data_IF_267544185064
#
_entry.id   IF_267544185064
#
_cell.length_a   1.000
_cell.length_b   1.000
_cell.length_c   1.000
_cell.angle_alpha   90.00
_cell.angle_beta   90.00
_cell.angle_gamma   90.00
#
_symmetry.space_group_name_H-M   'P 1'
#
loop_
_entity.id
_entity.type
_entity.pdbx_description
1 polymer ?
#
# COMPACT_ATOMS: atom_id res chain seq x y z
N UNK A 1 -17.91 20.07 3.31
CA UNK A 1 -17.87 18.40 2.57
C UNK A 1 -18.13 17.07 2.81
N UNK A 2 -19.04 16.65 3.20
CA UNK A 2 -19.14 15.18 3.82
C UNK A 2 -18.82 14.29 3.38
N UNK A 3 -17.18 13.93 3.93
CA UNK A 3 -16.29 12.57 3.18
C UNK A 3 -17.43 11.34 4.02
N UNK A 4 -17.93 10.79 3.19
CA UNK A 4 -18.17 9.78 2.55
C UNK A 4 -19.32 8.46 3.71
N UNK A 5 -20.79 9.19 3.14
CA UNK A 5 -21.41 8.13 3.61
C UNK A 5 -21.51 7.39 2.41
N UNK A 6 -21.50 5.80 2.47
CA UNK A 6 -21.47 4.99 1.43
C UNK A 6 -22.85 4.88 0.94
N UNK A 7 -22.89 5.52 -0.50
CA UNK A 7 -24.07 4.74 -1.27
C UNK A 7 -24.41 3.10 -1.44
N UNK A 8 -25.61 3.53 -1.99
CA UNK A 8 -26.35 2.12 -2.10
C UNK A 8 -25.38 1.17 -3.30
N UNK A 9 -24.43 0.25 -2.95
CA UNK A 9 -24.17 -0.03 -4.01
C UNK A 9 -22.31 -0.34 -3.80
N UNK A 10 -21.91 -0.22 -2.60
CA UNK A 10 -20.45 -0.19 -2.21
C UNK A 10 -19.84 -1.85 -1.63
N UNK A 11 -19.48 -2.59 -2.13
CA UNK A 11 -19.20 -3.67 -1.96
C UNK A 11 -18.25 -3.93 -0.62
N UNK A 12 -18.91 -4.42 0.24
CA UNK A 12 -18.12 -4.47 1.86
C UNK A 12 -17.26 -5.76 1.93
N UNK A 13 -15.93 -5.42 2.51
CA UNK A 13 -14.54 -5.86 2.31
C UNK A 13 -14.61 -6.83 3.83
N UNK A 14 -15.14 -8.18 3.81
CA UNK A 14 -15.03 -9.02 4.88
C UNK A 14 -13.56 -9.86 5.12
N UNK A 15 -12.71 -9.39 4.24
CA UNK A 15 -11.75 -10.56 4.39
C UNK A 15 -11.16 -11.08 5.31
N UNK A 16 -10.56 -9.78 6.25
CA UNK A 16 -9.75 -10.13 7.78
C UNK A 16 -10.85 -9.91 9.01
N UNK A 17 -11.51 -9.39 8.47
CA UNK A 17 -12.67 -9.14 10.03
C UNK A 17 -13.11 -10.90 10.33
N UNK A 18 -13.15 -11.76 9.20
CA UNK A 18 -13.78 -13.10 9.66
C UNK A 18 -12.96 -14.10 10.14
N UNK A 19 -11.21 -13.40 10.12
CA UNK A 19 -11.06 -14.77 10.51
C UNK A 19 -10.05 -15.04 11.73
N UNK A 20 -9.80 -15.99 12.52
CA UNK A 20 -9.26 -15.79 13.46
C UNK A 20 -8.07 -15.87 13.86
N UNK A 21 -7.41 -15.30 15.31
CA UNK A 21 -5.53 -15.12 14.89
C UNK A 21 -4.99 -16.21 14.30
N UNK A 22 -5.38 -17.59 14.16
CA UNK A 22 -4.56 -18.12 13.74
C UNK A 22 -4.52 -18.52 12.00
N UNK A 23 -5.75 -18.40 11.40
CA UNK A 23 -5.66 -18.26 10.37
C UNK A 23 -5.58 -16.61 9.23
N UNK A 24 -5.17 -15.79 10.23
CA UNK A 24 -4.52 -14.30 10.01
C UNK A 24 -2.67 -14.67 10.34
N UNK A 25 -2.14 -15.29 11.46
CA UNK A 25 -0.89 -15.71 11.29
C UNK A 25 -0.43 -16.67 10.17
N UNK A 26 -1.02 -17.73 10.04
CA UNK A 26 -0.63 -18.27 8.67
C UNK A 26 -0.89 -17.81 7.50
N UNK A 27 -1.71 -17.35 7.36
CA UNK A 27 -2.09 -16.26 5.89
C UNK A 27 -0.77 -15.07 5.94
N UNK A 28 0.02 -14.72 6.65
CA UNK A 28 0.81 -13.76 7.05
C UNK A 28 2.27 -14.04 6.62
N UNK A 29 2.35 -15.72 7.35
CA UNK A 29 3.28 -16.61 7.55
C UNK A 29 3.50 -17.45 5.93
N UNK A 30 2.48 -18.01 5.04
CA UNK A 30 2.28 -18.18 4.07
C UNK A 30 2.75 -16.90 3.22
N UNK A 31 3.08 -15.80 3.10
CA UNK A 31 3.15 -15.25 2.00
C UNK A 31 4.94 -15.40 1.55
N UNK A 32 4.76 -15.57 0.18
CA UNK A 32 6.14 -15.87 -0.66
C UNK A 32 7.19 -14.65 -0.28
N UNK A 33 8.37 -15.85 -0.13
CA UNK A 33 9.77 -15.55 1.05
C UNK A 33 10.39 -13.81 -0.06
N UNK A 34 10.02 -14.17 -1.23
CA UNK A 34 11.05 -13.02 -2.02
C UNK A 34 10.50 -11.65 -1.59
N UNK A 35 9.60 -11.70 -1.67
CA UNK A 35 9.06 -10.48 -0.76
C UNK A 35 8.93 -9.97 0.29
N UNK A 36 8.96 -10.77 1.14
CA UNK A 36 9.51 -10.38 2.54
C UNK A 36 10.76 -10.00 2.44
N UNK A 37 12.09 -10.91 1.95
CA UNK A 37 12.99 -10.26 1.86
C UNK A 37 13.55 -8.66 1.27
N UNK A 38 12.45 -8.40 -0.27
CA UNK A 38 12.47 -7.24 -0.84
C UNK A 38 12.30 -5.89 0.63
N UNK A 39 11.22 -6.40 1.27
CA UNK A 39 10.76 -5.66 2.59
C UNK A 39 11.67 -5.05 3.35
N UNK A 40 11.99 -6.16 3.67
CA UNK A 40 13.26 -6.22 5.05
C UNK A 40 14.64 -5.13 4.69
N UNK A 41 14.87 -5.45 3.34
CA UNK A 41 16.11 -4.63 2.67
C UNK A 41 15.62 -3.42 2.48
N UNK A 42 14.28 -3.30 2.06
CA UNK A 42 13.82 -1.30 2.08
C UNK A 42 13.86 -0.84 3.65
N UNK A 43 13.30 -1.35 4.35
CA UNK A 43 13.52 -1.40 5.94
C UNK A 43 14.98 -0.87 6.65
N UNK A 44 15.99 -1.78 6.23
CA UNK A 44 17.40 -1.57 6.43
C UNK A 44 18.07 -0.71 5.56
N UNK A 45 17.39 -0.09 4.78
CA UNK A 45 17.75 1.09 3.49
C UNK A 45 18.23 2.38 4.29
N UNK A 46 19.53 3.01 3.98
CA UNK A 46 19.54 4.30 4.34
C UNK A 46 18.99 4.75 3.87
N UNK A 47 19.27 6.70 4.47
CA UNK A 47 18.46 7.24 3.77
C UNK A 47 19.27 7.93 2.74
N UNK A 48 20.53 7.90 2.45
CA UNK A 48 21.02 8.46 0.81
C UNK A 48 21.17 7.13 -0.43
N UNK A 49 20.33 6.25 0.40
CA UNK A 49 20.46 5.17 -0.37
C UNK A 49 18.83 4.85 -1.03
N UNK A 50 17.51 5.49 -0.25
CA UNK A 50 16.61 5.11 0.02
C UNK A 50 15.98 5.52 -1.43
N UNK A 51 16.30 6.28 -2.13
CA UNK A 51 15.95 6.86 -3.39
C UNK A 51 15.97 5.56 -4.75
N UNK A 52 16.94 5.53 -5.02
CA UNK A 52 17.35 4.44 -5.56
C UNK A 52 17.29 2.73 -5.46
N UNK A 53 16.72 2.50 -3.49
CA UNK A 53 16.18 1.62 -3.56
C UNK A 53 14.54 1.31 -3.85
N UNK A 54 14.13 2.55 -3.57
CA UNK A 54 12.15 2.36 -4.09
C UNK A 54 12.69 2.61 -5.54
N UNK A 55 12.95 2.75 -6.55
CA UNK A 55 12.95 2.89 -7.68
C UNK A 55 13.37 1.14 -8.09
N UNK A 56 14.36 0.68 -7.06
CA UNK A 56 14.97 -0.76 -7.79
C UNK A 56 13.62 -2.01 -7.46
N UNK A 57 13.40 -1.31 -6.15
CA UNK A 57 11.75 -2.61 -5.58
C UNK A 57 10.48 -2.47 -6.55
N UNK A 58 10.35 -1.08 -6.54
CA UNK A 58 8.98 -0.78 -7.58
C UNK A 58 9.04 -1.66 -9.50
N UNK A 59 10.41 -1.58 -9.55
CA UNK A 59 10.76 -2.17 -10.72
C UNK A 59 10.53 -3.43 -10.83
N UNK A 60 11.18 -4.19 -9.80
CA UNK A 60 11.23 -5.41 -9.27
C UNK A 60 9.49 -5.69 -9.24
N UNK A 61 8.68 -5.51 -8.54
CA UNK A 61 7.33 -5.42 -8.50
C UNK A 61 7.16 -5.15 -9.36
N UNK A 62 7.11 -4.74 -10.64
CA UNK A 62 6.60 -4.01 -11.99
C UNK A 62 5.52 -3.45 -11.76
N UNK A 63 5.84 -2.30 -11.14
CA UNK A 63 4.48 -1.12 -10.69
C UNK A 63 4.14 -0.24 -11.73
N UNK A 64 4.55 -0.22 -12.47
CA UNK A 64 4.22 0.61 -14.14
C UNK A 64 3.88 -0.32 -15.13
N UNK A 65 4.31 -1.50 -15.08
CA UNK A 65 4.06 -2.39 -16.33
C UNK A 65 2.76 -2.49 -16.85
N UNK A 66 2.82 -2.02 -18.48
CA UNK A 66 3.87 -2.16 -19.38
C UNK A 66 4.62 -0.44 -19.64
N UNK A 67 4.65 0.17 -19.11
CA UNK A 67 4.95 1.38 -18.87
C UNK A 67 7.02 1.32 -18.52
N UNK A 68 7.58 2.01 -18.84
CA UNK A 68 8.72 2.06 -18.49
C UNK A 68 8.39 3.13 -17.18
N UNK A 69 9.11 2.52 -16.33
CA UNK A 69 9.68 3.38 -14.99
C UNK A 69 10.30 4.48 -15.26
N UNK A 70 10.26 5.73 -14.54
CA UNK A 70 11.01 6.69 -14.09
C UNK A 70 13.02 5.99 -13.18
N UNK A 71 13.25 7.15 -13.53
CA UNK A 71 14.83 6.32 -12.89
C UNK A 71 15.62 7.70 -11.62
N UNK A 72 16.35 7.40 -11.30
CA UNK A 72 16.89 8.48 -10.52
C UNK A 72 17.63 9.60 -11.62
N UNK A 73 18.26 10.67 -10.84
CA UNK A 73 18.89 11.41 -12.19
C UNK A 73 20.47 10.85 -12.22
N UNK A 74 21.06 10.33 -11.86
CA UNK A 74 22.51 9.49 -11.99
C UNK A 74 21.62 7.97 -13.06
N UNK A 75 20.87 7.38 -13.17
CA UNK A 75 20.10 6.10 -14.21
C UNK A 75 19.59 6.96 -15.07
N UNK A 76 18.68 7.93 -15.25
CA UNK A 76 17.45 8.51 -16.24
C UNK A 76 18.69 8.59 -17.60
N UNK A 77 17.52 8.01 -18.45
CA UNK A 77 18.02 8.25 -19.83
C UNK A 77 16.75 9.09 -20.34
N UNK A 78 16.19 9.47 -19.95
CA UNK A 78 15.20 10.45 -19.73
C UNK A 78 14.95 11.43 -19.44
N UNK A 79 14.44 12.59 -19.18
CA UNK A 79 13.89 14.06 -19.02
C UNK A 79 13.31 14.26 -17.87
N UNK A 80 13.75 15.17 -17.07
CA UNK A 80 12.85 15.35 -15.89
C UNK A 80 11.02 15.39 -15.75
N UNK A 81 10.99 14.81 -14.76
CA UNK A 81 11.11 14.46 -13.42
C UNK A 81 11.48 13.23 -13.41
N UNK A 82 12.72 12.96 -12.31
CA UNK A 82 13.20 12.24 -11.83
C UNK A 82 12.84 11.45 -10.72
N UNK A 83 12.93 10.18 -10.02
CA UNK A 83 12.35 9.85 -8.76
C UNK A 83 12.63 11.03 -7.39
N UNK A 84 13.72 11.03 -7.48
CA UNK A 84 14.32 12.26 -6.42
C UNK A 84 13.07 13.67 -6.59
N UNK A 85 12.87 14.21 -7.77
CA UNK A 85 11.82 14.88 -7.95
C UNK A 85 10.48 14.67 -7.48
N UNK A 86 10.05 13.04 -7.50
CA UNK A 86 8.35 12.74 -7.43
C UNK A 86 8.42 12.80 -5.62
N UNK A 87 9.56 12.26 -5.11
CA UNK A 87 9.80 11.58 -3.78
C UNK A 87 9.77 12.99 -2.96
N UNK A 88 10.84 14.16 -3.56
CA UNK A 88 10.95 15.48 -2.95
C UNK A 88 9.36 16.35 -3.14
N UNK A 89 8.15 16.13 -3.71
CA UNK A 89 6.99 16.83 -3.96
C UNK A 89 5.92 16.02 -3.39
N UNK A 90 6.47 14.47 -3.13
CA UNK A 90 5.64 13.86 -1.85
C UNK A 90 5.79 13.97 -0.86
N UNK A 91 6.89 14.72 -0.27
CA UNK A 91 7.33 14.85 1.10
C UNK A 91 6.23 15.51 1.95
N UNK A 92 5.52 16.53 1.46
CA UNK A 92 4.46 17.32 2.81
C UNK A 92 3.65 16.33 2.81
N UNK A 93 2.91 16.11 1.64
CA UNK A 93 1.70 14.95 2.24
C UNK A 93 1.85 13.38 2.64
N UNK A 94 3.78 12.97 2.45
CA UNK A 94 3.85 12.03 3.43
C UNK A 94 4.27 12.54 4.87
N UNK A 95 4.01 13.44 5.02
CA UNK A 95 4.08 14.55 6.61
C UNK A 95 2.90 14.31 7.05
N UNK A 96 1.58 14.60 6.53
CA UNK A 96 0.14 14.70 6.86
C UNK A 96 -0.08 13.23 7.45
N UNK A 97 0.22 12.24 6.32
CA UNK A 97 0.06 11.03 6.86
C UNK A 97 0.62 10.28 7.45
N UNK A 98 2.00 11.00 8.69
CA UNK A 98 2.85 10.23 9.41
C UNK A 98 1.88 9.74 10.53
N UNK A 99 1.06 10.08 11.13
CA UNK A 99 0.46 9.30 12.06
C UNK A 99 -0.50 8.79 11.79
N UNK A 100 -1.02 8.08 10.70
CA UNK A 100 -1.93 7.58 10.26
C UNK A 100 -1.72 5.99 9.87
N UNK A 101 -2.49 5.13 10.21
CA UNK A 101 -2.24 3.66 10.08
C UNK A 101 -3.79 3.30 9.43
N UNK A 102 -3.53 2.49 8.54
CA UNK A 102 -5.17 1.43 7.84
C UNK A 102 -5.98 1.79 8.71
N UNK A 103 -5.74 0.61 9.72
CA UNK A 103 -7.21 0.93 10.70
C UNK A 103 -8.13 1.88 11.32
N UNK A 104 -6.73 3.09 11.50
CA UNK A 104 -7.09 4.46 11.81
C UNK A 104 -8.31 5.60 10.82
N UNK A 105 -7.42 4.90 9.43
CA UNK A 105 -8.36 5.38 8.31
C UNK A 105 -10.02 5.54 8.39
N UNK A 106 -10.68 4.84 9.15
CA UNK A 106 -12.12 5.08 9.26
C UNK A 106 -12.50 6.71 9.61
N UNK A 107 -11.50 7.37 10.76
CA UNK A 107 -11.80 8.97 11.50
C UNK A 107 -10.34 9.55 10.57
N UNK A 108 -10.62 8.94 9.37
CA UNK A 108 -9.93 10.35 8.50
C UNK A 108 -10.62 11.62 8.06
N UNK A 109 -9.23 12.36 8.21
CA UNK A 109 -10.02 13.99 8.50
C UNK A 109 -10.05 14.41 6.67
N UNK A 110 -10.39 15.61 6.59
CA UNK A 110 -10.10 16.16 5.04
C UNK A 110 -8.86 16.32 4.81
N UNK A 111 -7.86 16.54 5.63
CA UNK A 111 -6.59 17.28 5.49
C UNK A 111 -5.51 15.88 5.00
N UNK A 112 -6.59 15.14 5.52
CA UNK A 112 -5.63 13.38 5.34
C UNK A 112 -6.03 12.62 3.83
N UNK A 113 -7.70 13.34 3.76
CA UNK A 113 -7.57 12.82 1.69
C UNK A 113 -7.24 13.73 1.21
N UNK A 114 -6.72 14.97 1.22
CA UNK A 114 -6.44 15.68 0.10
C UNK A 114 -4.86 15.27 0.31
N UNK A 115 -4.22 15.24 1.20
CA UNK A 115 -2.84 14.47 0.76
C UNK A 115 -2.94 12.89 0.55
N UNK A 116 -3.70 12.26 0.52
CA UNK A 116 -3.72 11.24 -0.14
C UNK A 116 -4.13 11.36 -1.61
N UNK A 117 -4.81 12.21 -1.88
CA UNK A 117 -5.23 12.97 -3.51
C UNK A 117 -4.37 13.41 -4.11
N UNK A 118 -3.07 14.01 -3.53
CA UNK A 118 -1.79 14.56 -3.86
C UNK A 118 -1.15 13.46 -4.12
N UNK A 119 -0.75 12.31 -3.11
CA UNK A 119 0.34 11.30 -3.15
C UNK A 119 -0.22 10.49 -4.44
N UNK A 120 -1.55 10.39 -4.98
CA UNK A 120 -1.96 9.93 -6.00
C UNK A 120 -1.67 10.52 -7.09
N UNK A 121 -1.55 11.94 -7.44
CA UNK A 121 -1.64 12.21 -8.00
C UNK A 121 0.12 12.39 -8.73
N UNK A 122 1.13 12.50 -7.80
CA UNK A 122 2.22 12.56 -7.41
C UNK A 122 2.80 11.18 -8.77
N UNK A 123 2.18 9.96 -7.92
CA UNK A 123 2.81 8.49 -8.22
C UNK A 123 2.20 8.17 -9.85
N UNK A 124 0.98 8.89 -10.21
CA UNK A 124 0.32 8.59 -11.57
C UNK A 124 1.54 8.88 -12.72
N UNK A 125 2.69 9.79 -12.01
CA UNK A 125 4.08 10.04 -12.86
C UNK A 125 5.27 9.44 -12.94
N UNK A 126 5.07 8.37 -12.21
CA UNK A 126 6.24 7.44 -12.04
C UNK A 126 7.08 6.69 -12.95
N UNK A 127 5.67 6.79 -14.48
CA UNK A 127 6.15 5.91 -15.96
C UNK A 127 6.95 6.92 -16.61
N UNK A 128 7.41 7.23 -17.78
CA UNK A 128 8.09 7.67 -18.36
C UNK A 128 6.81 8.26 -19.27
N UNK A 129 6.32 8.18 -19.57
CA UNK A 129 5.14 8.35 -20.76
C UNK A 129 3.62 7.35 -19.62
N UNK A 130 2.57 8.37 -20.39
CA UNK A 130 1.28 8.02 -20.02
C UNK A 130 1.26 8.12 -18.55
N UNK A 131 0.83 7.07 -17.72
CA UNK A 131 0.72 6.89 -16.42
C UNK A 131 0.16 6.65 -15.55
N UNK A 132 0.89 5.82 -14.62
CA UNK A 132 0.94 4.73 -13.58
C UNK A 132 -0.97 4.46 -13.28
N UNK A 133 -1.33 3.08 -13.23
CA UNK A 133 -2.82 3.31 -12.55
C UNK A 133 -2.18 2.36 -11.38
N UNK A 134 -3.61 2.42 -10.23
CA UNK A 134 -3.80 2.31 -8.79
C UNK A 134 -2.52 1.16 -8.52
N UNK A 135 -1.77 0.20 -9.48
CA UNK A 135 -1.34 -0.73 -8.84
C UNK A 135 0.18 -0.02 -8.24
N UNK A 136 1.05 0.97 -9.10
CA UNK A 136 2.06 1.35 -9.09
C UNK A 136 1.92 2.48 -8.02
N UNK A 137 0.72 3.05 -8.24
CA UNK A 137 0.74 4.20 -6.83
C UNK A 137 0.47 3.51 -5.69
N UNK A 138 -0.28 2.28 -5.38
CA UNK A 138 -0.31 1.82 -3.99
C UNK A 138 0.80 0.95 -3.76
N UNK A 139 1.90 0.66 -4.72
CA UNK A 139 2.99 0.05 -4.36
C UNK A 139 3.88 1.43 -3.95
N UNK A 140 3.88 2.56 -4.50
CA UNK A 140 4.72 3.29 -4.08
C UNK A 140 4.80 4.05 -2.68
N UNK A 141 3.27 4.00 -2.28
CA UNK A 141 2.68 4.45 -0.97
C UNK A 141 2.94 3.89 0.06
N UNK A 142 2.56 2.36 0.04
CA UNK A 142 2.88 1.17 0.87
C UNK A 142 4.14 1.25 1.52
N UNK A 143 5.27 1.72 0.31
CA UNK A 143 6.98 1.52 0.63
C UNK A 143 7.38 2.87 1.34
N UNK A 144 6.70 4.05 0.88
CA UNK A 144 6.82 5.19 1.46
C UNK A 144 6.56 5.56 2.73
N UNK A 145 5.09 4.76 2.98
CA UNK A 145 4.88 5.04 4.63
C UNK A 145 5.00 3.52 5.40
N UNK A 146 6.00 3.22 5.23
CA UNK A 146 6.61 1.62 5.42
C UNK A 146 5.64 1.07 6.08
N UNK A 147 4.61 0.99 5.28
CA UNK A 147 3.70 -0.18 5.46
C UNK A 147 2.41 0.52 6.39
N UNK A 148 2.47 1.61 6.42
CA UNK A 148 1.27 1.93 7.63
C UNK A 148 0.42 1.84 6.38
N UNK A 149 0.64 2.26 5.26
CA UNK A 149 -0.87 3.02 4.88
C UNK A 149 -0.80 1.56 3.09
N UNK A 150 -2.03 0.95 2.92
CA UNK A 150 -1.36 -0.07 1.89
C UNK A 150 -3.55 -1.23 2.08
N UNK A 151 -3.57 -1.87 1.05
CA UNK A 151 -2.72 -2.86 0.05
C UNK A 151 -1.80 -2.39 -0.94
N UNK A 152 -1.11 -2.54 -1.67
CA UNK A 152 -0.72 -3.05 -3.01
C UNK A 152 -1.63 -3.86 -3.93
N UNK A 153 -2.52 -2.90 -4.63
CA UNK A 153 -3.94 -3.50 -5.59
C UNK A 153 -3.06 -3.89 -6.54
N UNK A 154 -2.58 -5.14 -6.58
CA UNK A 154 -2.44 -5.89 -7.79
C UNK A 154 -3.64 -6.88 -8.27
N UNK A 155 -4.05 -7.52 -9.13
CA UNK A 155 -4.77 -8.56 -9.49
C UNK A 155 -5.24 -9.16 -8.66
N UNK A 156 -3.89 -10.11 -7.74
CA UNK A 156 -4.42 -10.87 -6.47
C UNK A 156 -4.87 -10.38 -5.80
N UNK A 157 -4.63 -9.01 -4.99
CA UNK A 157 -5.22 -8.31 -3.98
C UNK A 157 -6.38 -7.81 -4.53
N UNK A 158 -6.64 -7.63 -5.56
CA UNK A 158 -8.14 -7.20 -6.22
C UNK A 158 -9.16 -7.93 -6.21
N UNK A 159 -8.91 -9.38 -6.63
CA UNK A 159 -9.33 -10.34 -6.77
C UNK A 159 -10.07 -10.98 -5.63
N UNK A 160 -8.98 -10.96 -4.51
CA UNK A 160 -9.27 -11.71 -3.19
C UNK A 160 -10.54 -10.39 -2.72
N UNK A 161 -10.14 -9.37 -2.86
CA UNK A 161 -11.08 -8.15 -2.30
C UNK A 161 -12.53 -8.28 -3.11
N UNK A 162 -12.85 -9.15 -4.19
CA UNK A 162 -14.14 -8.98 -4.98
C UNK A 162 -13.91 -7.77 -5.45
N UNK A 163 -13.25 -6.74 -6.00
CA UNK A 163 -13.01 -5.33 -6.35
C UNK A 163 -12.85 -5.48 -7.83
N UNK A 164 -13.29 -3.97 -8.35
CA UNK A 164 -13.07 -4.23 -9.52
C UNK A 164 -11.79 -3.08 -9.76
N UNK A 165 -11.33 -2.59 -10.91
CA UNK A 165 -10.25 -1.63 -11.23
C UNK A 165 -10.77 -0.50 -10.35
N UNK A 166 -9.43 0.33 -9.51
CA UNK A 166 -9.80 1.77 -8.89
C UNK A 166 -9.05 3.18 -9.95
N UNK A 167 -9.96 3.71 -10.26
CA UNK A 167 -9.25 4.92 -11.43
C UNK A 167 -9.43 5.94 -11.04
N UNK A 168 -9.64 6.15 -9.81
CA UNK A 168 -9.92 7.54 -9.30
C UNK A 168 -8.86 7.36 -7.90
N UNK A 169 -8.40 9.10 -7.47
CA UNK A 169 -8.13 8.64 -5.64
C UNK A 169 -9.02 8.57 -5.04
N UNK A 170 -10.72 9.33 -5.20
CA UNK A 170 -11.28 9.02 -4.30
C UNK A 170 -12.31 7.54 -3.82
N UNK A 171 -11.80 6.82 -5.60
CA UNK A 171 -12.25 5.42 -5.15
C UNK A 171 -11.21 4.86 -4.28
N UNK A 172 -9.93 5.27 -4.88
CA UNK A 172 -8.72 4.82 -3.76
C UNK A 172 -8.73 5.19 -2.40
N UNK A 173 -8.96 6.14 -2.02
CA UNK A 173 -9.58 6.49 -0.41
C UNK A 173 -10.73 5.79 0.00
N UNK A 174 -11.63 6.12 -0.42
CA UNK A 174 -12.95 4.64 -0.34
C UNK A 174 -12.39 3.20 -0.30
N UNK A 175 -11.99 2.49 -0.87
CA UNK A 175 -11.37 1.45 -0.48
C UNK A 175 -10.41 1.01 0.72
N UNK A 176 -9.29 2.20 0.79
CA UNK A 176 -8.94 2.20 2.05
C UNK A 176 -9.46 2.26 3.33
N UNK A 177 -10.79 3.01 3.39
CA UNK A 177 -11.55 3.54 4.72
C UNK A 177 -11.88 2.15 3.96
N UNK A 178 -13.14 1.36 3.83
CA UNK A 178 -13.18 -0.08 3.17
C UNK A 178 -12.31 -1.17 3.85
N UNK A 179 -11.20 -0.70 3.90
CA UNK A 179 -10.32 -2.16 4.39
C UNK A 179 -9.58 -1.66 5.88
N UNK A 180 -9.70 -0.91 5.97
CA UNK A 180 -9.90 -0.17 7.34
C UNK A 180 -10.90 -0.54 8.47
N UNK A 181 -11.94 -0.40 8.30
CA UNK A 181 -12.70 -0.47 8.86
C UNK A 181 -12.81 -2.25 8.82
N UNK A 182 -12.03 -3.33 7.63
CA UNK A 182 -12.12 -4.35 7.81
C UNK A 182 -10.83 -5.32 9.07
N UNK A 183 -10.22 -4.36 8.96
CA UNK A 183 -8.97 -4.66 9.75
C UNK A 183 -9.51 -4.29 11.07
N UNK A 184 -10.17 -3.03 11.09
CA UNK A 184 -10.72 -2.87 12.80
C UNK A 184 -11.90 -4.05 13.30
N UNK A 185 -12.88 -4.36 12.42
CA UNK A 185 -13.30 -5.30 12.60
C UNK A 185 -12.97 -6.94 13.15
N UNK A 186 -11.80 -7.09 12.22
CA UNK A 186 -10.73 -8.04 13.39
C UNK A 186 -10.46 -7.44 14.56
N UNK A 187 -9.96 -6.82 14.79
CA UNK A 187 -8.96 -6.30 16.23
C UNK A 187 -10.27 -5.88 16.97
N UNK A 188 -11.29 -5.13 16.60
CA UNK A 188 -12.50 -5.58 17.93
C UNK A 188 -13.04 -6.76 17.99
N UNK A 189 -13.11 -8.11 17.42
CA UNK A 189 -13.78 -8.87 17.36
C UNK A 189 -12.98 -9.92 18.23
N UNK A 190 -11.77 -10.09 17.88
CA UNK A 190 -10.80 -10.82 18.63
C UNK A 190 -9.78 -10.19 19.89
N UNK A 191 -10.16 -8.96 20.09
CA UNK A 191 -9.52 -8.20 21.22
C UNK A 191 -8.02 -8.20 21.35
N UNK A 192 -7.76 -8.31 19.92
CA UNK A 192 -6.31 -8.00 19.86
C UNK A 192 -5.82 -7.16 18.60
N UNK A 193 -4.88 -6.51 18.25
CA UNK A 193 -4.09 -6.10 17.24
C UNK A 193 -4.07 -6.84 16.08
N UNK A 194 -3.81 -6.18 14.80
CA UNK A 194 -3.45 -7.23 13.14
C UNK A 194 -1.85 -7.82 14.12
N UNK A 195 -1.07 -6.63 14.50
CA UNK A 195 0.34 -6.92 14.55
C UNK A 195 0.71 -7.99 15.82
N UNK A 196 -0.39 -8.12 16.91
CA UNK A 196 -0.10 -8.96 18.11
C UNK A 196 -0.74 -10.34 17.38
N UNK A 197 -1.36 -10.60 16.46
CA UNK A 197 -2.01 -11.79 15.87
C UNK A 197 -0.99 -12.57 14.80
N UNK A 198 0.07 -11.89 14.38
CA UNK A 198 1.10 -12.49 13.71
C UNK A 198 2.34 -12.81 13.88
N UNK A 199 2.69 -13.71 13.53
CA UNK A 199 4.39 -14.53 13.93
C UNK A 199 5.16 -13.18 14.56
N UNK A 200 5.99 -13.53 15.57
CA UNK A 200 6.88 -12.04 16.17
C UNK A 200 7.65 -11.56 15.00
N UNK A 201 8.13 -12.40 14.28
CA UNK A 201 8.72 -11.69 12.90
C UNK A 201 8.82 -10.76 12.12
N UNK A 202 6.96 -10.29 12.01
CA UNK A 202 6.58 -9.52 11.33
C UNK A 202 5.89 -8.14 12.14
N UNK A 203 5.59 -8.24 13.43
CA UNK A 203 5.17 -6.98 14.57
C UNK A 203 5.80 -6.08 14.31
N UNK A 204 6.87 -6.14 13.93
CA UNK A 204 7.69 -4.59 13.17
C UNK A 204 6.53 -4.00 12.12
N UNK A 205 6.21 -4.61 11.32
CA UNK A 205 4.99 -4.32 9.88
C UNK A 205 4.25 -3.41 10.20
N UNK A 206 4.17 -2.21 9.40
CA UNK A 206 2.90 -1.20 9.85
C UNK A 206 1.24 -2.13 9.00
N UNK A 207 0.04 -1.56 9.30
CA UNK A 207 -0.78 -2.69 9.53
C UNK A 207 -1.23 -2.51 7.66
N UNK A 208 -1.05 -1.87 6.92
CA UNK A 208 -1.47 -1.87 5.60
C UNK A 208 -0.38 -3.38 4.83
N UNK A 209 0.69 -3.46 5.74
CA UNK A 209 2.03 -4.21 4.82
C UNK A 209 1.22 -5.41 5.56
N UNK A 210 0.78 -5.84 6.79
CA UNK A 210 0.34 -7.21 7.18
C UNK A 210 -1.08 -7.60 6.66
N UNK A 211 -1.90 -6.34 5.95
CA UNK A 211 -3.05 -6.77 4.94
C UNK A 211 -2.74 -6.89 3.97
N UNK A 212 -1.79 -6.44 3.67
CA UNK A 212 -1.12 -6.47 1.90
C UNK A 212 -0.57 -8.37 2.31
N UNK A 213 -0.15 -8.57 3.47
CA UNK A 213 1.02 -10.05 2.74
C UNK A 213 -0.63 -10.95 3.39
N UNK A 214 -1.44 -10.59 3.67
CA UNK A 214 -2.54 -11.56 4.20
C UNK A 214 -3.64 -11.45 2.45
N UNK A 215 -3.64 -10.99 2.11
CA UNK A 215 -4.37 -11.19 0.53
C UNK A 215 -2.94 -11.26 -0.54
N UNK A 216 -1.74 -11.07 -0.56
CA UNK A 216 -0.85 -11.53 -1.25
C UNK A 216 -0.84 -12.66 -2.04
N UNK A 217 0.47 -12.90 -2.79
CA UNK A 217 0.88 -13.94 -3.55
C UNK A 217 1.43 -15.20 -2.31
N UNK A 218 0.94 -16.44 -2.98
CA UNK A 218 1.80 -17.61 -1.50
C UNK A 218 2.94 -17.95 -2.54
N UNK A 219 3.59 -18.94 -1.50
CA UNK A 219 4.49 -19.64 -2.44
C UNK A 219 3.34 -20.80 -2.84
N UNK A 220 3.49 -21.21 -4.43
CA UNK A 220 3.09 -22.17 -5.05
C UNK A 220 4.05 -23.73 -3.89
N UNK A 221 2.76 -24.54 -3.65
CA UNK A 221 3.05 -25.79 -3.54
C UNK A 221 3.99 -26.49 -4.55
N UNK A 222 5.17 -26.34 -4.25
CA UNK A 222 5.83 -27.68 -4.84
C UNK A 222 5.83 -28.86 -4.87
#
# INVERSE_FOLDING_TARGET
>A
MDCFLPGEGVVQIRVVCEMTPRELADAVDGFRKTYVDDWEDWLNTTASERVCKFGSILRKWQATRPLEMRRTRVEAEHEAPFLEDLIERAQPFLGVVEGISLTSLHGIQPLHCDAMHELWNIFRQLPVSDSAGCVGISKAVLLLTNGRIGPAFDSNVRERLGMGRIESPEDWVTVLVQIGLNARGFEQHQGMRISEAVSPQFRHLGTGRLYDMVLGPRESRT
#
